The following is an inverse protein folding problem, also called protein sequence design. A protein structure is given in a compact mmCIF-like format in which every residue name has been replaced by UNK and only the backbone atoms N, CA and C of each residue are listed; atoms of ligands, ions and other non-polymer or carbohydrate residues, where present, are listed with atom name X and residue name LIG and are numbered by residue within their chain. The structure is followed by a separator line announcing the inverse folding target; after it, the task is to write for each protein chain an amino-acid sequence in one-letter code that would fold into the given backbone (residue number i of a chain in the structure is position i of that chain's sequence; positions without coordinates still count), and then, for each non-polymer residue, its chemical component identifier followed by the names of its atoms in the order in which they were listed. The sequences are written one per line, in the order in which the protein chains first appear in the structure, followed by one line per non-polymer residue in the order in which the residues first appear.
data_IF_983610099276
#
_entry.id   IF_983610099276
#
_cell.length_a   1.000
_cell.length_b   1.000
_cell.length_c   1.000
_cell.angle_alpha   90.00
_cell.angle_beta   90.00
_cell.angle_gamma   90.00
#
_symmetry.space_group_name_H-M   'P 1'
#
loop_
_entity.id
_entity.type
_entity.pdbx_description
1 polymer ?
#
# COMPACT_ATOMS: atom_id res chain seq x y z
N UNK A 1 24.59 4.20 55.45
CA UNK A 1 25.84 4.30 54.04
C UNK A 1 25.26 3.28 53.20
N UNK A 2 24.54 1.94 53.69
CA UNK A 2 23.49 0.62 53.31
C UNK A 2 22.37 1.51 52.29
N UNK A 3 21.38 2.04 52.60
CA UNK A 3 20.25 2.12 52.34
C UNK A 3 20.76 3.16 50.78
N UNK A 4 21.85 3.96 50.48
CA UNK A 4 22.08 4.41 49.23
C UNK A 4 22.09 3.08 48.14
N UNK A 5 23.02 2.16 48.46
CA UNK A 5 23.53 1.22 47.07
C UNK A 5 22.02 0.63 46.71
N UNK A 6 21.46 0.32 47.21
CA UNK A 6 20.01 -0.26 47.09
C UNK A 6 19.28 0.16 46.58
N UNK A 7 18.85 1.50 46.65
CA UNK A 7 18.26 2.32 45.45
C UNK A 7 18.72 2.68 44.42
N UNK A 8 20.33 2.61 44.22
CA UNK A 8 20.89 2.86 42.97
C UNK A 8 20.74 1.56 41.82
N UNK A 9 20.39 0.60 42.48
CA UNK A 9 20.79 -0.91 41.62
C UNK A 9 19.11 -0.90 41.18
N UNK A 10 18.29 -0.84 41.68
CA UNK A 10 16.59 -0.62 41.23
C UNK A 10 16.66 0.28 40.27
N UNK A 11 16.92 1.66 40.40
CA UNK A 11 17.12 2.08 38.94
C UNK A 11 17.54 1.51 37.82
N UNK A 12 18.74 1.14 37.88
CA UNK A 12 19.74 0.85 36.48
C UNK A 12 18.86 -0.41 36.20
N UNK A 13 18.14 -1.36 36.93
CA UNK A 13 17.51 -2.42 36.90
C UNK A 13 16.01 -2.32 35.55
N UNK A 14 15.11 -0.98 36.09
CA UNK A 14 14.20 -0.53 35.68
C UNK A 14 14.49 -0.21 34.41
N UNK A 15 15.20 1.50 34.24
CA UNK A 15 15.65 1.43 33.06
C UNK A 15 15.67 0.60 31.75
N UNK A 16 16.72 -0.60 32.16
CA UNK A 16 17.27 -1.36 31.00
C UNK A 16 16.18 -2.18 30.86
N UNK A 17 15.14 -2.55 31.77
CA UNK A 17 13.92 -3.67 31.73
C UNK A 17 13.01 -2.36 30.71
N UNK A 18 12.74 -1.53 30.95
CA UNK A 18 11.91 -0.40 30.07
C UNK A 18 12.10 -0.44 28.56
N UNK A 19 13.68 -0.49 28.50
CA UNK A 19 14.52 -0.64 27.29
C UNK A 19 14.30 -1.61 26.44
N UNK A 20 14.69 -2.62 26.98
CA UNK A 20 14.40 -4.05 26.82
C UNK A 20 13.21 -4.53 26.36
N UNK A 21 11.88 -3.94 26.70
CA UNK A 21 10.62 -4.13 26.68
C UNK A 21 9.98 -3.57 25.16
N UNK A 22 10.69 -2.25 25.40
CA UNK A 22 10.28 -1.00 24.01
C UNK A 22 10.84 -1.54 22.99
N UNK A 23 12.30 -2.25 22.74
CA UNK A 23 13.35 -2.95 22.00
C UNK A 23 12.46 -4.50 21.67
N UNK A 24 11.67 -5.20 22.36
CA UNK A 24 10.95 -6.11 22.11
C UNK A 24 9.78 -5.88 21.73
N UNK A 25 9.26 -4.79 22.17
CA UNK A 25 8.04 -4.25 21.27
C UNK A 25 7.94 -3.91 19.91
N UNK A 26 9.15 -3.08 19.68
CA UNK A 26 9.62 -2.64 18.20
C UNK A 26 9.83 -4.05 17.57
N UNK A 27 10.58 -4.80 17.76
CA UNK A 27 11.11 -6.03 17.08
C UNK A 27 9.82 -6.82 16.90
N UNK A 28 8.68 -7.00 17.92
CA UNK A 28 7.23 -7.52 17.12
C UNK A 28 6.44 -6.62 16.54
N UNK A 29 6.41 -5.74 16.53
CA UNK A 29 5.97 -4.75 15.79
C UNK A 29 6.22 -5.31 14.34
N UNK A 30 7.90 -4.84 14.26
CA UNK A 30 8.53 -4.94 12.84
C UNK A 30 8.18 -6.64 12.25
N UNK A 31 7.70 -7.60 12.36
CA UNK A 31 7.26 -8.65 12.39
C UNK A 31 5.85 -8.78 12.20
N UNK A 32 4.84 -8.08 12.15
CA UNK A 32 3.30 -8.30 12.12
C UNK A 32 3.08 -8.51 10.43
N UNK A 33 2.30 -9.13 10.54
CA UNK A 33 1.24 -9.46 8.94
C UNK A 33 0.47 -8.46 9.16
N UNK A 34 0.37 -7.91 7.39
CA UNK A 34 -0.76 -6.97 7.37
C UNK A 34 -2.04 -7.37 8.05
N UNK A 35 -2.30 -8.62 7.80
CA UNK A 35 -3.79 -9.72 8.24
C UNK A 35 -3.96 -9.13 10.06
N UNK A 36 -2.76 -9.08 10.54
CA UNK A 36 -3.19 -8.72 12.11
C UNK A 36 -2.95 -7.22 12.31
N UNK A 37 -2.63 -6.50 11.42
CA UNK A 37 -3.08 -4.54 11.81
C UNK A 37 -4.80 -4.32 10.98
N UNK A 38 -4.66 -5.44 10.25
CA UNK A 38 -6.42 -5.24 9.83
C UNK A 38 -7.62 -5.74 10.80
N UNK A 39 -6.86 -6.67 11.90
CA UNK A 39 -7.85 -6.90 12.84
C UNK A 39 -7.65 -6.28 13.76
N UNK A 40 -7.21 -4.67 13.53
CA UNK A 40 -7.67 -3.90 14.82
C UNK A 40 -9.06 -3.30 14.69
N UNK A 41 -9.66 -2.89 15.91
CA UNK A 41 -11.19 -2.06 15.74
C UNK A 41 -11.07 -0.62 15.21
N UNK A 42 -9.80 -0.42 15.59
CA UNK A 42 -9.16 1.20 15.47
C UNK A 42 -9.56 1.13 14.05
N UNK A 43 -9.25 2.40 13.56
CA UNK A 43 -8.94 3.26 11.93
C UNK A 43 -7.33 2.71 11.80
N UNK A 44 -7.08 2.07 10.54
CA UNK A 44 -5.79 1.95 10.18
C UNK A 44 -5.30 3.07 8.99
N UNK A 45 -4.09 3.90 8.85
CA UNK A 45 -2.99 4.52 7.68
C UNK A 45 -2.46 4.37 7.31
N UNK A 46 -2.19 3.65 6.34
CA UNK A 46 -1.20 3.37 5.59
C UNK A 46 -0.55 4.16 3.74
N UNK A 47 0.67 4.24 4.08
CA UNK A 47 1.08 4.75 3.00
C UNK A 47 1.74 4.12 1.93
N UNK A 48 1.49 4.47 0.95
CA UNK A 48 3.07 3.81 -0.29
C UNK A 48 3.68 4.87 -1.03
N UNK A 49 4.88 4.45 -1.02
CA UNK A 49 6.15 4.94 -2.16
C UNK A 49 6.35 4.00 -3.29
N UNK A 50 7.07 4.40 -3.87
CA UNK A 50 7.78 3.77 -5.01
C UNK A 50 9.19 4.16 -4.96
N UNK A 51 10.04 2.92 -5.52
CA UNK A 51 11.56 3.11 -6.04
C UNK A 51 11.86 4.00 -6.93
N UNK A 52 13.14 4.47 -6.90
CA UNK A 52 13.59 5.14 -8.02
C UNK A 52 14.00 4.71 -9.32
N UNK A 53 13.38 6.02 -10.09
CA UNK A 53 13.54 5.07 -11.53
C UNK A 53 15.13 5.58 -12.33
N UNK A 54 15.88 6.04 -11.57
CA UNK A 54 17.09 5.96 -11.58
C UNK A 54 18.27 6.18 -10.59
N UNK A 55 19.18 5.87 -10.61
CA UNK A 55 20.20 5.73 -9.43
C UNK A 55 20.48 7.38 -9.25
N UNK A 56 20.55 8.28 -9.61
CA UNK A 56 20.50 9.67 -9.56
C UNK A 56 18.78 10.36 -8.76
N UNK A 57 17.67 9.54 -8.80
CA UNK A 57 17.17 9.87 -7.87
C UNK A 57 16.78 8.72 -6.77
N UNK A 58 17.73 8.33 -6.23
CA UNK A 58 18.12 7.64 -5.02
C UNK A 58 17.60 8.09 -4.10
N UNK A 59 18.78 8.88 -3.71
CA UNK A 59 18.56 10.16 -3.03
C UNK A 59 17.41 10.70 -2.39
N UNK A 60 17.06 11.25 -3.02
CA UNK A 60 15.53 11.96 -2.68
C UNK A 60 14.30 10.89 -2.53
N UNK A 61 14.75 9.80 -3.39
CA UNK A 61 13.33 8.89 -2.62
C UNK A 61 14.02 8.35 -1.81
N UNK A 62 15.26 8.09 -1.00
CA UNK A 62 15.46 7.64 0.73
C UNK A 62 14.83 8.31 1.73
N UNK A 63 15.03 9.79 1.16
CA UNK A 63 14.78 10.84 1.82
C UNK A 63 12.88 10.64 2.28
N UNK A 64 12.55 11.23 0.83
CA UNK A 64 11.00 11.20 1.21
C UNK A 64 10.17 9.88 1.99
N UNK A 65 10.97 8.46 1.66
CA UNK A 65 10.61 7.29 2.34
C UNK A 65 10.94 7.24 3.77
N UNK A 66 12.28 8.19 4.06
CA UNK A 66 12.40 8.06 5.59
C UNK A 66 11.28 9.16 6.17
N UNK A 67 11.09 10.11 5.37
CA UNK A 67 10.27 11.48 6.44
C UNK A 67 8.62 10.65 6.59
N UNK A 68 8.64 10.08 5.23
CA UNK A 68 7.01 9.21 5.24
C UNK A 68 6.76 8.08 6.44
N UNK A 69 8.10 7.34 6.78
CA UNK A 69 8.55 6.41 7.41
C UNK A 69 8.50 7.25 9.42
N UNK A 70 8.92 8.50 9.75
CA UNK A 70 8.53 8.87 10.63
C UNK A 70 7.64 9.13 11.12
N UNK A 71 6.25 9.48 10.09
CA UNK A 71 4.81 9.99 10.48
C UNK A 71 4.37 8.52 11.05
N UNK A 72 4.93 7.25 11.09
CA UNK A 72 4.69 6.10 11.69
C UNK A 72 3.13 5.64 11.53
N UNK A 73 2.71 5.96 9.86
CA UNK A 73 1.33 5.22 9.31
C UNK A 73 1.78 3.60 9.86
N UNK A 74 0.68 2.98 10.19
CA UNK A 74 0.40 1.34 10.03
C UNK A 74 1.16 0.39 9.55
N UNK A 75 1.34 0.67 8.19
CA UNK A 75 2.29 0.22 7.01
C UNK A 75 2.78 0.47 5.69
N UNK A 76 3.27 0.47 5.27
CA UNK A 76 4.12 1.20 3.95
C UNK A 76 4.18 0.15 2.87
N UNK A 77 3.84 0.37 1.72
CA UNK A 77 3.41 -0.41 0.45
C UNK A 77 4.92 0.63 -0.32
N UNK A 78 5.30 -0.39 -0.99
CA UNK A 78 6.67 -0.10 -2.02
C UNK A 78 6.36 -0.70 -3.05
N UNK A 79 6.09 0.44 -4.37
CA UNK A 79 6.01 0.05 -5.92
C UNK A 79 6.74 -1.39 -6.29
N UNK A 80 6.43 -1.55 -7.21
CA UNK A 80 7.58 -2.56 -8.29
C UNK A 80 7.74 -2.16 -9.37
N UNK A 81 8.92 -1.77 -9.72
CA UNK A 81 9.37 -1.23 -10.96
C UNK A 81 8.99 -1.87 -12.17
N UNK A 82 8.15 -1.13 -13.05
CA UNK A 82 7.22 -2.05 -14.25
C UNK A 82 8.54 -2.47 -15.76
N UNK A 83 9.78 -2.09 -15.15
CA UNK A 83 11.16 -2.32 -16.20
C UNK A 83 11.78 -3.35 -15.55
N UNK A 84 11.63 -4.83 -15.94
CA UNK A 84 11.77 -6.26 -15.68
C UNK A 84 13.53 -6.49 -15.87
N UNK A 85 14.29 -4.89 -15.60
CA UNK A 85 16.26 -4.79 -15.30
C UNK A 85 16.48 -3.77 -13.97
N UNK A 86 16.55 -4.79 -12.88
CA UNK A 86 16.78 -3.79 -11.87
C UNK A 86 16.35 -2.47 -10.71
N UNK A 87 15.23 -2.21 -10.97
CA UNK A 87 14.14 -1.59 -10.61
C UNK A 87 13.40 -2.86 -9.12
N UNK A 88 13.59 -4.09 -9.36
CA UNK A 88 12.96 -5.17 -8.18
C UNK A 88 13.95 -5.11 -6.92
N UNK A 89 15.20 -4.85 -7.46
CA UNK A 89 16.04 -4.63 -5.92
C UNK A 89 15.90 -3.64 -5.22
N UNK A 90 15.64 -2.28 -5.90
CA UNK A 90 15.03 -1.09 -4.99
C UNK A 90 13.72 -1.43 -4.27
N UNK A 91 12.72 -1.96 -4.86
CA UNK A 91 11.53 -2.49 -4.00
C UNK A 91 11.73 -3.08 -2.50
N UNK A 92 12.58 -4.59 -2.72
CA UNK A 92 13.68 -5.28 -1.57
C UNK A 92 14.04 -4.54 -0.99
N UNK A 93 15.20 -3.67 -1.09
CA UNK A 93 15.49 -2.77 -0.26
C UNK A 93 14.90 -1.48 1.02
N UNK A 94 14.39 -0.92 0.06
CA UNK A 94 13.36 0.75 0.39
C UNK A 94 12.80 -0.77 1.28
N UNK A 95 11.95 -1.98 1.02
CA UNK A 95 10.72 -2.40 1.31
C UNK A 95 11.90 -2.84 3.45
N UNK A 96 12.86 -3.51 3.31
CA UNK A 96 13.58 -3.87 3.63
C UNK A 96 14.05 -2.82 4.88
N UNK A 97 14.37 -1.50 4.42
CA UNK A 97 14.82 -0.27 5.24
C UNK A 97 13.44 0.20 6.00
N UNK A 98 12.36 -0.02 5.38
CA UNK A 98 10.92 0.70 5.88
C UNK A 98 10.71 -0.06 7.43
N UNK A 99 11.18 -1.49 7.34
CA UNK A 99 10.72 -2.89 8.82
C UNK A 99 11.77 -2.33 9.24
N UNK A 100 13.13 -2.38 8.48
CA UNK A 100 14.40 -2.93 9.60
C UNK A 100 15.27 -1.72 10.82
N UNK A 101 15.33 -0.39 9.62
CA UNK A 101 15.57 1.08 10.05
C UNK A 101 14.61 1.71 10.21
N UNK A 102 13.58 1.65 9.86
CA UNK A 102 12.40 2.78 10.30
C UNK A 102 11.23 2.24 11.60
N UNK A 103 11.08 0.87 11.71
CA UNK A 103 10.13 0.16 12.15
C UNK A 103 8.96 0.30 11.78
N UNK A 104 8.82 0.21 10.36
CA UNK A 104 7.79 0.61 10.15
C UNK A 104 7.00 -1.16 9.51
N UNK A 105 5.63 -1.54 9.13
CA UNK A 105 5.42 -2.66 8.66
C UNK A 105 5.64 -2.66 7.19
N UNK A 106 6.04 -3.41 6.25
CA UNK A 106 6.22 -3.17 5.06
C UNK A 106 5.49 -4.00 3.83
N UNK A 107 5.18 -3.72 3.20
CA UNK A 107 4.45 -4.80 1.65
C UNK A 107 5.13 -4.38 0.61
N UNK A 108 5.47 -5.31 -0.04
CA UNK A 108 6.26 -5.59 -0.92
C UNK A 108 5.50 -5.73 -2.56
N UNK A 109 5.13 -4.80 -3.16
CA UNK A 109 4.34 -5.14 -4.60
C UNK A 109 5.36 -6.12 -5.47
N UNK A 110 4.68 -7.17 -5.98
CA UNK A 110 5.53 -8.29 -6.88
C UNK A 110 4.34 -8.18 -7.99
N UNK A 111 4.91 -7.70 -9.53
CA UNK A 111 4.20 -8.04 -10.41
C UNK A 111 4.65 -9.58 -11.16
N UNK A 112 4.01 -10.28 -12.13
CA UNK A 112 4.12 -11.27 -12.79
C UNK A 112 4.01 -11.25 -14.34
N UNK A 113 3.86 -9.95 -14.72
CA UNK A 113 3.34 -9.76 -16.02
C UNK A 113 4.90 -9.57 -16.63
N UNK A 114 4.82 -10.02 -18.04
CA UNK A 114 6.54 -9.72 -18.44
C UNK A 114 7.44 -10.46 -17.76
N UNK A 115 7.26 -11.62 -17.03
CA UNK A 115 8.91 -11.87 -16.07
C UNK A 115 7.95 -13.78 -16.34
N UNK A 116 9.55 -14.21 -16.57
CA UNK A 116 9.35 -16.13 -16.68
C UNK A 116 8.71 -16.53 -15.62
N UNK A 117 8.21 -17.82 -15.02
CA UNK A 117 8.12 -18.60 -14.00
C UNK A 117 9.37 -18.26 -13.13
N UNK A 118 10.15 -18.82 -13.18
CA UNK A 118 11.56 -18.89 -12.67
C UNK A 118 12.44 -17.56 -12.24
N UNK A 119 12.02 -16.35 -12.71
CA UNK A 119 12.32 -14.87 -12.48
C UNK A 119 11.57 -14.57 -11.13
N UNK A 120 10.02 -14.88 -11.42
CA UNK A 120 9.10 -14.84 -10.37
C UNK A 120 9.48 -15.65 -8.90
N UNK A 121 9.93 -16.85 -9.40
CA UNK A 121 10.29 -17.63 -7.96
C UNK A 121 11.79 -16.91 -7.79
N UNK A 122 12.46 -16.76 -8.25
CA UNK A 122 13.35 -16.05 -7.58
C UNK A 122 13.46 -14.53 -6.71
N UNK A 123 12.48 -14.06 -7.31
CA UNK A 123 12.20 -13.04 -6.35
C UNK A 123 11.25 -12.99 -5.38
N UNK A 124 10.51 -14.05 -5.20
CA UNK A 124 9.86 -14.38 -4.29
C UNK A 124 10.70 -15.26 -3.11
N UNK A 125 11.83 -15.54 -3.69
CA UNK A 125 13.49 -16.23 -2.77
C UNK A 125 13.73 -15.37 -2.27
N UNK A 126 14.46 -14.08 -3.14
CA UNK A 126 15.23 -13.23 -2.55
C UNK A 126 14.32 -12.03 -1.33
N UNK A 127 12.40 -12.16 -1.94
CA UNK A 127 11.88 -11.37 -0.59
C UNK A 127 11.81 -12.22 0.64
N UNK A 128 11.46 -13.31 0.37
CA UNK A 128 11.88 -14.30 1.29
C UNK A 128 13.30 -14.42 2.54
N UNK A 129 14.31 -14.07 2.15
CA UNK A 129 16.01 -14.25 2.03
C UNK A 129 16.10 -12.62 3.03
N UNK A 130 15.25 -11.22 2.43
CA UNK A 130 15.30 -10.23 3.05
C UNK A 130 14.69 -9.74 4.08
N UNK A 131 13.84 -11.05 4.74
CA UNK A 131 12.72 -11.02 5.55
C UNK A 131 11.33 -10.16 5.51
N UNK A 132 11.46 -10.02 4.22
CA UNK A 132 9.68 -9.77 4.00
C UNK A 132 8.47 -10.54 4.16
N UNK A 133 7.66 -10.03 4.92
CA UNK A 133 6.67 -10.87 5.39
C UNK A 133 4.81 -11.06 4.62
N UNK A 134 5.32 -9.76 4.17
CA UNK A 134 3.68 -9.07 3.34
C UNK A 134 4.52 -9.19 1.40
N UNK A 135 3.47 -9.36 0.88
CA UNK A 135 3.60 -9.26 -0.41
C UNK A 135 2.21 -8.92 -1.18
N UNK A 136 2.04 -7.53 -1.97
CA UNK A 136 1.05 -7.91 -3.03
C UNK A 136 0.80 -7.64 -4.31
N UNK A 137 0.55 -8.96 -4.19
CA UNK A 137 0.36 -9.70 -5.57
C UNK A 137 -0.29 -9.26 -6.54
N UNK A 138 0.22 -8.78 -7.47
CA UNK A 138 -0.37 -8.06 -8.91
C UNK A 138 0.13 -9.06 -9.94
N UNK A 139 -0.79 -8.53 -11.19
CA UNK A 139 -0.62 -8.99 -12.19
C UNK A 139 0.14 -7.81 -13.53
N UNK A 140 0.47 -6.88 -12.87
CA UNK A 140 1.29 -5.70 -13.71
C UNK A 140 0.43 -5.10 -14.91
N UNK A 141 0.95 -4.22 -15.36
CA UNK A 141 0.08 -3.36 -16.93
C UNK A 141 0.87 -4.18 -18.32
N UNK A 142 -0.21 -4.52 -19.13
CA UNK A 142 0.45 -5.23 -20.42
C UNK A 142 1.25 -4.04 -20.88
N UNK A 143 2.76 -4.47 -21.54
CA UNK A 143 3.55 -3.28 -22.35
C UNK A 143 2.81 -2.81 -23.73
N UNK A 144 2.74 -2.13 -23.66
CA UNK A 144 2.62 -1.51 -25.53
C UNK A 144 2.57 -2.27 -26.21
N UNK A 145 2.58 -2.70 -27.19
CA UNK A 145 2.87 -3.44 -28.84
C UNK A 145 3.80 -4.67 -27.91
N UNK A 146 3.61 -5.37 -26.96
CA UNK A 146 3.96 -6.87 -26.50
C UNK A 146 2.59 -7.87 -26.50
N UNK A 147 3.03 -9.38 -27.66
CA UNK A 147 2.44 -9.91 -27.74
C UNK A 147 2.13 -10.63 -25.70
N UNK A 148 0.82 -10.65 -25.53
CA UNK A 148 0.26 -11.14 -24.15
C UNK A 148 -0.65 -11.96 -23.94
N UNK A 149 -0.92 -13.35 -23.36
CA UNK A 149 0.84 -13.92 -22.89
C UNK A 149 1.11 -14.63 -23.68
N UNK A 150 2.60 -14.68 -23.34
CA UNK A 150 3.32 -15.45 -23.78
C UNK A 150 3.22 -17.24 -23.17
N UNK A 151 3.98 -17.58 -23.96
CA UNK A 151 3.85 -19.02 -23.46
C UNK A 151 4.79 -19.09 -22.49
N UNK A 152 4.23 -19.96 -20.94
CA UNK A 152 4.87 -20.03 -19.59
C UNK A 152 5.07 -18.97 -19.03
N UNK A 153 4.58 -18.17 -18.94
CA UNK A 153 4.24 -16.75 -18.40
C UNK A 153 2.79 -16.87 -17.52
N UNK A 154 2.72 -15.78 -16.29
CA UNK A 154 1.34 -15.86 -15.64
C UNK A 154 0.63 -15.06 -16.75
N UNK A 155 -0.54 -15.69 -16.56
CA UNK A 155 -1.17 -14.58 -16.88
C UNK A 155 -2.17 -13.66 -15.67
N UNK A 156 -2.63 -13.91 -14.75
CA UNK A 156 -3.48 -13.50 -13.88
C UNK A 156 -2.71 -14.14 -12.54
N UNK A 157 -3.05 -12.07 -11.91
CA UNK A 157 -2.63 -12.68 -10.52
C UNK A 157 -2.75 -13.72 -9.19
N UNK A 158 -4.11 -14.16 -9.54
CA UNK A 158 -4.12 -15.50 -9.51
C UNK A 158 -3.40 -16.23 -9.05
N UNK A 159 -2.90 -16.62 -10.68
CA UNK A 159 -1.51 -17.66 -10.59
C UNK A 159 -0.25 -17.20 -9.80
N UNK A 160 -0.13 -15.87 -9.52
CA UNK A 160 0.71 -15.47 -8.89
C UNK A 160 1.21 -15.67 -7.29
N UNK A 161 -0.47 -15.70 -6.76
CA UNK A 161 -0.84 -16.03 -5.24
C UNK A 161 -0.39 -17.38 -5.07
N UNK A 162 -0.70 -18.30 -5.93
CA UNK A 162 -1.05 -19.82 -6.02
C UNK A 162 0.82 -20.09 -5.73
N UNK A 163 1.56 -19.73 -6.50
CA UNK A 163 3.19 -19.35 -6.59
C UNK A 163 3.46 -19.32 -5.27
N UNK A 164 3.23 -17.95 -5.00
CA UNK A 164 4.06 -17.40 -3.37
C UNK A 164 3.45 -18.34 -2.47
N UNK A 165 2.09 -18.82 -2.43
CA UNK A 165 1.53 -19.87 -1.21
C UNK A 165 2.42 -21.37 -1.40
N UNK A 166 3.01 -21.43 -2.68
CA UNK A 166 3.76 -22.78 -2.90
C UNK A 166 4.88 -22.58 -2.44
N UNK A 167 6.16 -21.21 -2.47
CA UNK A 167 7.36 -21.08 -2.20
C UNK A 167 7.56 -20.61 -1.15
N UNK A 168 6.58 -19.60 -0.19
CA UNK A 168 6.52 -18.50 0.78
C UNK A 168 4.97 -19.34 1.52
N UNK A 169 4.81 -20.34 1.84
CA UNK A 169 3.17 -20.07 2.85
C UNK A 169 3.17 -19.58 3.64
N UNK A 170 4.19 -18.85 4.19
CA UNK A 170 4.36 -18.35 5.86
C UNK A 170 3.67 -16.61 5.17
N UNK A 171 4.15 -16.22 4.03
CA UNK A 171 4.25 -14.82 3.43
C UNK A 171 2.48 -14.46 3.72
N UNK A 172 1.90 -13.35 4.34
CA UNK A 172 0.73 -12.56 4.06
C UNK A 172 0.49 -12.23 2.65
N UNK A 173 -0.45 -12.12 1.93
CA UNK A 173 -0.47 -12.03 0.36
C UNK A 173 -1.94 -11.51 0.53
N UNK A 174 -1.49 -9.95 -0.56
CA UNK A 174 -2.52 -8.85 -0.60
C UNK A 174 -2.68 -9.24 -2.08
N UNK A 175 -3.79 -8.82 -2.61
CA UNK A 175 -4.30 -8.24 -3.90
C UNK A 175 -4.78 -6.51 -4.20
N UNK A 176 -4.47 -6.66 -5.59
CA UNK A 176 -5.55 -5.28 -5.84
C UNK A 176 -7.28 -5.49 -6.55
N UNK A 177 -8.04 -4.50 -5.70
CA UNK A 177 -9.13 -4.83 -6.76
C UNK A 177 -9.53 -3.04 -7.26
N UNK A 178 -10.51 -3.27 -8.04
CA UNK A 178 -11.16 -1.54 -8.83
C UNK A 178 -12.40 -1.76 -8.94
N UNK A 179 -12.68 -0.35 -7.82
CA UNK A 179 -14.12 0.20 -7.39
C UNK A 179 -14.71 0.13 -8.57
N UNK A 180 -14.22 0.99 -9.72
CA UNK A 180 -14.66 0.76 -11.25
C UNK A 180 -15.15 -0.31 -12.30
N UNK A 181 -14.47 -1.20 -11.78
CA UNK A 181 -13.55 -2.61 -12.68
C UNK A 181 -12.54 -1.81 -13.00
N UNK A 182 -12.17 -3.45 -13.88
CA UNK A 182 -10.05 -3.43 -14.35
C UNK A 182 -10.99 -3.22 -15.77
N UNK A 183 -9.74 -2.26 -16.07
CA UNK A 183 -10.42 -1.37 -17.36
C UNK A 183 -9.64 -2.43 -18.93
N UNK A 184 -9.26 -3.63 -18.56
CA UNK A 184 -9.23 -4.72 -19.37
C UNK A 184 -10.39 -5.79 -18.69
N UNK A 185 -11.05 -5.57 -17.97
CA UNK A 185 -12.37 -6.60 -17.88
C UNK A 185 -13.37 -6.25 -18.80
N UNK A 186 -14.19 -7.22 -19.48
CA UNK A 186 -15.49 -7.33 -20.06
C UNK A 186 -16.38 -6.89 -19.74
N UNK A 187 -16.62 -7.06 -18.14
CA UNK A 187 -17.63 -6.66 -17.57
C UNK A 187 -16.97 -6.30 -16.31
N UNK A 188 -17.82 -5.83 -15.41
CA UNK A 188 -17.94 -5.58 -13.37
C UNK A 188 -17.85 -6.85 -13.20
N UNK A 189 -18.97 -7.53 -13.48
CA UNK A 189 -19.21 -8.73 -13.18
C UNK A 189 -17.93 -9.62 -13.17
N UNK A 190 -17.71 -9.72 -14.42
CA UNK A 190 -16.75 -10.86 -14.69
C UNK A 190 -15.18 -10.29 -13.97
N UNK A 191 -15.12 -9.01 -13.67
CA UNK A 191 -13.90 -8.49 -12.72
C UNK A 191 -14.11 -9.04 -11.12
N UNK A 192 -15.30 -8.48 -10.98
CA UNK A 192 -15.51 -9.35 -9.11
C UNK A 192 -14.79 -10.98 -9.54
N UNK A 193 -15.45 -12.04 -10.02
CA UNK A 193 -15.31 -13.10 -10.39
C UNK A 193 -13.86 -13.72 -10.48
N UNK A 194 -13.28 -12.54 -11.01
CA UNK A 194 -11.43 -12.51 -10.43
C UNK A 194 -10.75 -12.24 -9.66
N UNK A 195 -11.75 -11.64 -9.00
CA UNK A 195 -11.29 -10.97 -7.31
C UNK A 195 -11.62 -12.30 -6.36
N UNK A 196 -12.79 -12.82 -6.41
CA UNK A 196 -12.88 -14.03 -5.89
C UNK A 196 -12.07 -14.69 -6.03
N UNK A 197 -11.64 -15.58 -7.37
CA UNK A 197 -10.66 -16.69 -7.55
C UNK A 197 -9.47 -16.10 -6.85
N UNK A 198 -8.58 -14.94 -7.35
CA UNK A 198 -7.75 -14.66 -5.94
C UNK A 198 -7.53 -14.64 -5.03
N UNK A 199 -8.94 -13.98 -4.22
CA UNK A 199 -8.99 -14.56 -2.63
C UNK A 199 -8.77 -16.37 -2.39
N UNK A 200 -9.60 -16.91 -3.67
CA UNK A 200 -9.52 -18.37 -2.95
C UNK A 200 -8.07 -19.32 -3.70
N UNK A 201 -7.41 -18.27 -4.29
CA UNK A 201 -6.07 -18.96 -4.17
C UNK A 201 -4.99 -18.40 -3.22
N UNK A 202 -5.98 -17.88 -2.00
CA UNK A 202 -5.09 -17.27 -0.87
C UNK A 202 -4.61 -15.85 -0.75
N UNK A 203 -5.29 -14.77 -1.33
CA UNK A 203 -5.31 -13.34 -0.82
C UNK A 203 -5.98 -13.07 0.20
N UNK A 204 -5.47 -12.60 0.89
CA UNK A 204 -5.38 -12.25 2.74
C UNK A 204 -6.54 -10.95 2.69
N UNK A 205 -6.21 -10.16 2.11
CA UNK A 205 -6.84 -8.93 1.74
C UNK A 205 -6.62 -8.11 0.45
N UNK A 206 -7.42 -7.56 -0.20
CA UNK A 206 -7.43 -6.36 -1.26
C UNK A 206 -6.94 -5.32 -0.87
N UNK A 207 -6.37 -4.08 -1.67
CA UNK A 207 -6.14 -2.65 -1.78
C UNK A 207 -6.80 -2.30 -3.04
N UNK A 208 -7.67 -1.36 -2.56
CA UNK A 208 -8.44 -1.05 -4.07
C UNK A 208 -7.41 0.09 -5.39
N UNK A 209 -7.43 0.33 -5.83
CA UNK A 209 -7.34 1.23 -7.10
C UNK A 209 -8.13 3.01 -6.22
N UNK A 210 -7.39 3.36 -6.72
CA UNK A 210 -7.57 4.92 -6.34
C UNK A 210 -9.08 4.95 -7.35
N UNK A 211 -9.97 5.68 -6.48
CA UNK A 211 -11.44 6.00 -7.07
C UNK A 211 -11.78 7.86 -6.37
N UNK A 212 -12.47 8.35 -6.43
CA UNK A 212 -12.83 9.91 -6.30
C UNK A 212 -14.32 10.08 -5.72
N UNK A 213 -15.19 9.01 -5.93
CA UNK A 213 -16.53 8.93 -5.53
C UNK A 213 -16.64 8.03 -4.75
N UNK A 214 -16.88 8.15 -3.19
CA UNK A 214 -17.51 6.88 -2.27
C UNK A 214 -18.65 6.15 -2.47
N UNK A 215 -19.42 6.91 -3.37
CA UNK A 215 -20.64 5.72 -3.58
C UNK A 215 -19.98 4.72 -4.35
N UNK A 216 -19.34 4.69 -5.45
CA UNK A 216 -18.16 3.95 -6.49
C UNK A 216 -18.25 3.21 -5.48
N UNK A 217 -17.20 3.07 -4.52
CA UNK A 217 -16.65 2.40 -3.35
C UNK A 217 -17.33 1.82 -2.74
N UNK A 218 -18.89 1.78 -2.07
CA UNK A 218 -20.21 1.73 -1.21
C UNK A 218 -20.02 0.77 -2.17
N UNK A 219 -20.69 0.88 -3.37
CA UNK A 219 -21.59 -0.15 -4.48
C UNK A 219 -20.23 -1.15 -4.32
N UNK A 220 -19.00 -1.12 -4.73
CA UNK A 220 -18.77 -2.14 -5.15
C UNK A 220 -18.18 -3.24 -3.93
N UNK A 221 -17.85 -2.19 -2.60
CA UNK A 221 -18.12 -3.19 -1.39
C UNK A 221 -19.09 -4.28 -1.28
N UNK A 222 -20.13 -3.78 -1.31
CA UNK A 222 -21.30 -4.73 -1.87
C UNK A 222 -21.69 -5.54 -2.46
N UNK A 223 -21.01 -5.29 -3.98
CA UNK A 223 -20.89 -6.44 -4.64
C UNK A 223 -19.91 -7.49 -4.57
N UNK A 224 -18.88 -7.05 -3.82
CA UNK A 224 -17.83 -8.00 -3.45
C UNK A 224 -18.17 -9.24 -2.08
N UNK A 225 -19.34 -8.49 -1.14
CA UNK A 225 -20.01 -9.12 -0.40
C UNK A 225 -20.64 -9.89 -0.81
N UNK A 226 -21.61 -10.13 -1.93
CA UNK A 226 -22.29 -10.55 -2.45
C UNK A 226 -22.15 -11.71 -2.96
N UNK A 227 -20.66 -11.78 -3.45
CA UNK A 227 -19.91 -12.64 -4.01
C UNK A 227 -19.05 -13.78 -3.48
N UNK A 228 -19.27 -13.11 -1.93
CA UNK A 228 -18.09 -13.99 -1.09
C UNK A 228 -17.35 -13.77 -0.82
N UNK A 229 -16.30 -12.53 -1.60
CA UNK A 229 -15.41 -12.06 -1.08
C UNK A 229 -15.49 -11.50 0.74
N UNK A 230 -15.17 -12.14 1.37
CA UNK A 230 -15.00 -11.81 2.98
C UNK A 230 -13.68 -11.04 3.50
N UNK A 231 -12.60 -10.99 3.08
CA UNK A 231 -11.27 -10.44 2.66
C UNK A 231 -11.41 -9.18 3.59
N UNK A 232 -10.70 -8.51 4.07
CA UNK A 232 -10.27 -6.70 4.58
C UNK A 232 -10.38 -5.89 3.40
N UNK A 233 -10.96 -5.24 3.05
CA UNK A 233 -10.55 -4.20 1.93
C UNK A 233 -10.71 -2.73 2.52
N UNK A 234 -8.88 -2.52 2.27
CA UNK A 234 -8.33 -1.12 2.03
C UNK A 234 -8.60 -0.36 0.89
N UNK A 235 -9.19 0.92 1.53
CA UNK A 235 -9.44 1.81 0.29
C UNK A 235 -7.99 2.87 0.26
N UNK A 236 -8.03 2.81 -1.25
CA UNK A 236 -7.01 3.01 -1.79
C UNK A 236 -7.33 4.60 -2.50
N UNK A 237 -6.94 5.72 -1.88
CA UNK A 237 -7.00 7.32 -2.03
C UNK A 237 -5.85 7.96 -2.59
N UNK A 238 -6.33 8.47 -3.75
CA UNK A 238 -4.93 9.19 -4.32
C UNK A 238 -5.34 10.76 -4.00
N UNK A 239 -4.63 11.48 -3.33
CA UNK A 239 -4.67 13.11 -3.04
C UNK A 239 -4.21 13.68 -4.33
N UNK A 240 -4.85 14.16 -5.70
CA UNK A 240 -4.54 15.01 -6.57
C UNK A 240 -4.03 16.61 -6.42
N UNK A 241 -2.12 16.32 -6.30
CA UNK A 241 -1.83 18.29 -6.17
C UNK A 241 -1.44 18.63 -7.03
N UNK A 242 -1.73 18.34 -8.29
CA UNK A 242 -1.19 18.66 -9.76
C UNK A 242 -2.58 18.29 -10.74
N UNK A 243 -2.69 19.40 -11.67
CA UNK A 243 -3.35 19.21 -12.57
C UNK A 243 -3.25 17.80 -13.49
N UNK A 244 -2.26 17.49 -13.51
CA UNK A 244 -1.74 17.08 -14.76
C UNK A 244 -1.72 15.67 -14.04
N UNK A 245 -2.22 15.29 -12.76
CA UNK A 245 -2.24 14.11 -12.32
C UNK A 245 -3.56 13.97 -12.71
N UNK A 246 -4.46 14.66 -12.72
CA UNK A 246 -6.05 14.09 -13.06
C UNK A 246 -6.50 13.22 -14.15
N UNK A 247 -5.38 13.79 -15.82
CA UNK A 247 -5.64 12.88 -16.63
C UNK A 247 -4.73 11.58 -16.51
N UNK A 248 -3.42 11.53 -16.04
CA UNK A 248 -2.93 10.36 -15.80
C UNK A 248 -3.69 9.53 -14.79
N UNK A 249 -4.77 9.40 -13.77
CA UNK A 249 -5.38 8.42 -12.95
C UNK A 249 -6.25 8.22 -13.65
N UNK A 250 -7.15 9.16 -14.26
CA UNK A 250 -8.13 8.47 -15.42
C UNK A 250 -7.99 7.78 -16.16
N UNK A 251 -6.57 7.79 -17.12
CA UNK A 251 -5.53 6.91 -17.54
C UNK A 251 -5.56 5.41 -17.09
N UNK A 252 -4.89 5.65 -15.53
CA UNK A 252 -5.24 4.35 -15.16
C UNK A 252 -6.13 3.25 -14.58
N UNK A 253 -6.67 4.43 -13.79
CA UNK A 253 -7.93 3.46 -13.11
C UNK A 253 -9.39 3.42 -13.85
N UNK A 254 -9.39 4.38 -15.04
CA UNK A 254 -10.51 4.38 -15.41
C UNK A 254 -11.92 5.03 -14.61
N UNK A 255 -11.17 6.07 -13.41
CA UNK A 255 -12.23 6.63 -12.94
C UNK A 255 -12.92 7.41 -13.22
N UNK A 256 -14.19 7.90 -12.77
CA UNK A 256 -14.84 8.85 -12.89
C UNK A 256 -14.38 10.00 -11.95
N UNK A 257 -14.38 11.34 -12.86
CA UNK A 257 -13.74 12.34 -11.98
C UNK A 257 -15.52 13.14 -11.24
N UNK A 258 -15.53 13.66 -10.28
CA UNK A 258 -16.92 13.95 -9.49
C UNK A 258 -16.64 15.67 -10.09
N UNK A 259 -17.70 16.07 -10.70
CA UNK A 259 -18.37 17.51 -10.98
C UNK A 259 -17.55 18.07 -9.70
N UNK A 260 -17.74 17.94 -8.58
CA UNK A 260 -16.90 18.85 -7.41
C UNK A 260 -15.40 18.83 -7.35
N UNK A 261 -14.43 17.50 -7.82
CA UNK A 261 -13.40 17.62 -7.74
C UNK A 261 -13.02 18.43 -9.29
N UNK A 262 -13.78 18.45 -10.45
CA UNK A 262 -13.59 18.81 -11.64
C UNK A 262 -13.75 20.13 -11.44
N UNK A 263 -14.34 21.19 -10.28
CA UNK A 263 -13.98 22.20 -10.00
C UNK A 263 -12.82 22.85 -9.66
N UNK A 264 -13.24 21.85 -8.21
CA UNK A 264 -11.22 22.23 -7.59
C UNK A 264 -10.29 22.52 -8.87
N UNK A 265 -10.02 21.57 -9.37
CA UNK A 265 -8.86 20.92 -10.55
C UNK A 265 -8.82 22.37 -11.19
N UNK A 266 -10.01 22.76 -11.80
CA UNK A 266 -10.11 23.87 -12.95
C UNK A 266 -10.10 25.04 -12.48
N UNK A 267 -10.22 25.68 -11.04
CA UNK A 267 -10.29 26.76 -10.09
C UNK A 267 -8.73 27.10 -9.53
N UNK A 268 -8.31 25.53 -9.44
CA UNK A 268 -6.72 25.69 -8.40
C UNK A 268 -5.77 25.21 -9.26
N UNK A 269 -6.00 24.67 -10.43
CA UNK A 269 -4.95 23.32 -10.76
C UNK A 269 -3.90 24.33 -11.42
N UNK A 270 -3.88 25.32 -11.96
CA UNK A 270 -3.09 26.39 -12.76
C UNK A 270 -1.86 26.96 -11.52
N UNK A 271 -2.40 26.86 -10.72
CA UNK A 271 -1.56 27.23 -8.77
C UNK A 271 -0.89 26.14 -8.12
N UNK A 272 0.13 25.82 -8.41
CA UNK A 272 0.68 24.50 -7.63
C UNK A 272 0.51 24.80 -6.04
N UNK A 273 0.69 25.80 -5.02
CA UNK A 273 0.47 25.34 -3.57
C UNK A 273 -0.76 25.44 -3.27
N UNK A 274 -1.81 26.19 -4.18
CA UNK A 274 -3.48 26.27 -3.85
C UNK A 274 -4.26 24.78 -4.41
N UNK A 275 -3.51 24.39 -5.63
CA UNK A 275 -4.15 22.85 -5.85
C UNK A 275 -3.36 21.89 -5.12
N UNK A 276 -2.14 21.79 -4.25
CA UNK A 276 -1.74 21.39 -3.34
C UNK A 276 -3.09 21.48 -2.51
N UNK A 277 -3.01 22.77 -1.50
CA UNK A 277 -3.92 22.71 -0.54
C UNK A 277 -5.05 21.70 -0.94
N UNK A 278 -5.68 22.21 -1.66
CA UNK A 278 -6.90 21.76 -1.88
C UNK A 278 -7.10 20.22 -2.06
N UNK A 279 -6.35 19.52 -3.06
CA UNK A 279 -6.11 18.50 -3.14
C UNK A 279 -5.72 17.31 -1.93
N UNK A 280 -5.42 17.89 -1.44
CA UNK A 280 -4.64 17.36 0.57
C UNK A 280 -6.43 17.49 1.48
N UNK A 281 -7.07 18.48 1.06
CA UNK A 281 -8.57 18.79 1.48
C UNK A 281 -9.95 18.05 0.87
N UNK A 282 -9.82 18.20 -0.35
CA UNK A 282 -10.19 16.83 -1.20
C UNK A 282 -10.44 15.63 -0.63
N UNK A 283 -8.81 15.17 -0.51
CA UNK A 283 -8.83 13.53 -0.08
C UNK A 283 -8.96 13.51 1.43
N UNK A 284 -9.05 14.29 2.39
CA UNK A 284 -8.93 14.45 3.80
C UNK A 284 -10.68 13.97 3.79
N UNK A 285 -11.20 14.95 3.06
CA UNK A 285 -12.87 15.15 3.36
C UNK A 285 -13.36 13.18 3.05
N UNK A 286 -12.84 12.95 1.47
CA UNK A 286 -13.03 11.80 1.08
C UNK A 286 -12.67 10.31 2.18
N UNK A 287 -11.37 10.43 3.19
CA UNK A 287 -11.41 9.84 3.61
C UNK A 287 -11.92 9.71 4.96
N UNK A 288 -12.35 10.96 5.51
CA UNK A 288 -13.48 11.26 6.71
C UNK A 288 -14.64 10.44 6.32
N UNK A 289 -15.21 10.66 5.07
CA UNK A 289 -16.82 10.12 4.64
C UNK A 289 -16.79 8.78 4.74
N UNK A 290 -15.81 7.64 4.50
CA UNK A 290 -15.23 6.49 4.41
C UNK A 290 -15.20 6.20 5.92
N UNK A 291 -14.62 6.93 6.80
CA UNK A 291 -14.54 6.11 8.25
C UNK A 291 -15.69 6.56 8.57
N UNK A 292 -16.78 7.50 8.46
CA UNK A 292 -17.90 7.73 8.86
C UNK A 292 -18.69 6.14 8.31
N UNK A 293 -18.74 6.03 7.44
CA UNK A 293 -19.28 4.89 6.84
C UNK A 293 -18.58 3.57 6.87
N UNK A 294 -18.24 3.27 8.24
CA UNK A 294 -17.14 2.22 8.47
C UNK A 294 -16.53 1.73 7.53
N UNK A 295 -15.42 2.29 6.76
CA UNK A 295 -14.46 1.45 6.51
C UNK A 295 -13.25 2.23 7.47
N UNK A 296 -12.63 1.53 8.02
CA UNK A 296 -11.67 1.45 8.80
C UNK A 296 -10.11 1.43 8.37
N UNK A 297 -10.00 0.87 7.05
CA UNK A 297 -8.61 0.93 6.85
C UNK A 297 -8.33 1.59 5.09
N UNK A 298 -7.46 2.75 5.36
CA UNK A 298 -7.49 3.09 4.82
C UNK A 298 -5.80 3.38 3.99
N UNK A 299 -5.70 3.72 2.95
CA UNK A 299 -4.38 3.40 2.06
C UNK A 299 -4.33 4.76 1.19
N UNK A 300 -2.83 5.61 1.63
CA UNK A 300 -2.46 6.71 1.07
C UNK A 300 -1.51 6.69 -0.20
N UNK A 301 -1.87 6.82 -1.76
CA UNK A 301 -0.90 6.95 -2.16
C UNK A 301 -0.01 8.21 -2.52
N UNK A 302 1.04 8.24 -2.14
CA UNK A 302 1.96 9.94 -1.44
C UNK A 302 2.19 10.38 -2.49
N UNK A 303 2.60 9.41 -3.57
CA UNK A 303 4.01 9.88 -5.13
C UNK A 303 4.89 10.33 -4.40
N UNK A 304 5.80 9.67 -3.03
CA UNK A 304 6.89 10.16 -2.23
C UNK A 304 6.70 11.62 -1.95
N UNK A 305 6.10 12.13 -1.81
CA UNK A 305 5.09 13.77 -1.69
C UNK A 305 5.28 13.61 0.23
N UNK A 306 5.71 13.98 1.29
CA UNK A 306 6.35 13.85 2.36
C UNK A 306 4.89 14.93 3.30
N UNK A 307 4.71 16.07 2.43
CA UNK A 307 3.98 16.91 3.11
C UNK A 307 2.54 16.51 2.90
N UNK A 308 2.46 15.71 1.60
CA UNK A 308 0.79 15.43 1.35
C UNK A 308 0.57 14.24 2.42
N UNK A 309 1.76 13.02 3.04
CA UNK A 309 1.58 12.63 3.67
C UNK A 309 1.36 12.98 5.07
N UNK A 310 1.91 14.20 5.57
CA UNK A 310 2.03 14.93 7.02
C UNK A 310 0.85 15.35 6.83
N UNK A 311 0.25 15.91 5.58
CA UNK A 311 -0.93 16.72 5.91
C UNK A 311 -2.21 15.64 6.38
N UNK A 312 -2.38 14.96 5.25
CA UNK A 312 -3.71 14.00 5.68
C UNK A 312 -3.42 13.14 6.81
N UNK A 313 -2.25 13.02 7.51
CA UNK A 313 -2.12 12.38 8.57
C UNK A 313 -2.42 13.57 9.62
N UNK A 314 -2.29 14.73 9.82
CA UNK A 314 -2.41 16.26 10.76
C UNK A 314 -3.85 16.02 10.65
N UNK A 315 -4.78 16.17 9.46
CA UNK A 315 -6.11 16.43 9.39
C UNK A 315 -6.48 15.28 9.85
N UNK A 316 -6.33 14.03 10.21
CA UNK A 316 -6.76 12.99 10.97
C UNK A 316 -6.38 12.74 12.27
N UNK A 317 -5.50 13.36 13.46
CA UNK A 317 -4.99 12.82 13.87
C UNK A 317 -5.92 12.43 15.19
N UNK A 318 -7.23 13.15 15.34
CA UNK A 318 -7.91 12.95 16.48
C UNK A 318 -8.57 11.72 16.24
N UNK A 319 -8.87 11.19 14.65
CA UNK A 319 -9.56 9.99 14.14
C UNK A 319 -8.93 9.07 14.27
N UNK A 320 -7.76 8.60 13.80
CA UNK A 320 -6.97 7.76 13.88
C UNK A 320 -6.29 7.04 15.40
N UNK A 321 -6.11 7.96 16.00
CA UNK A 321 -5.87 7.61 17.23
C UNK A 321 -5.28 6.97 18.07
#
# INVERSE_FOLDING_TARGET
GILRSALSVSFAHTGHRHMYIQKMCAEMRNKMKITEVLKSDKVTLSMEVFPPKTTTAAEKVNEAVRDIAALKPHFMSVTYGAAGGGTSKYTIQIAKDIKDAYGVNSLAHLTCLSSTKETVEKQITLMKEAGIENILALRGDIPKETEFPLPGQFHYAAELVREIKRIAPEMCIGGACYPEGHPEANSKAKDILHIKEKVDAGCEFLTTQMFFDNSIFYNYLYRLREAGVMVPIIAGIMPITKKNQVARSIQLSGSCVPARFKSIVDWFGDEPAKMKQAGIAYATDQIIDLIANGVKHIHVYTMNDPEVAAGIQRNLSEIIG
#
